data_IF_789114599516
#
_entry.id   IF_789114599516
#
_cell.length_a   1.000
_cell.length_b   1.000
_cell.length_c   1.000
_cell.angle_alpha   90.00
_cell.angle_beta   90.00
_cell.angle_gamma   90.00
#
_symmetry.space_group_name_H-M   'P 1'
#
loop_
_entity.id
_entity.type
_entity.pdbx_description
1 polymer ?
#
# COMPACT_ATOMS: atom_id res chain seq x y z
N UNK A 1 11.08 -6.04 8.35
CA UNK A 1 10.61 -6.25 8.20
C UNK A 1 8.69 -5.49 7.40
N UNK A 2 8.86 -4.93 6.71
CA UNK A 2 7.67 -4.03 6.49
C UNK A 2 6.43 -4.65 5.70
N UNK A 3 5.10 -4.39 6.09
CA UNK A 3 4.00 -5.09 4.87
C UNK A 3 4.06 -5.06 3.68
N UNK A 4 5.16 -4.07 2.99
CA UNK A 4 5.24 -3.90 1.69
C UNK A 4 6.21 -4.99 0.94
N UNK A 5 7.32 -5.27 1.78
CA UNK A 5 8.18 -5.90 1.53
C UNK A 5 7.87 -7.38 1.65
N UNK A 6 6.85 -7.70 2.66
CA UNK A 6 6.44 -8.89 2.76
C UNK A 6 5.30 -9.05 1.17
N UNK A 7 4.86 -7.77 1.02
CA UNK A 7 3.49 -8.46 -0.04
C UNK A 7 4.53 -8.63 -1.11
N UNK A 8 5.67 -7.86 -1.25
CA UNK A 8 6.51 -8.01 -2.32
C UNK A 8 7.09 -9.49 -2.61
N UNK A 9 7.70 -9.94 -1.54
CA UNK A 9 7.73 -11.18 -0.76
C UNK A 9 6.75 -12.65 -1.03
N UNK A 10 5.31 -11.94 -1.58
CA UNK A 10 4.25 -12.76 -1.86
C UNK A 10 3.78 -13.59 -0.43
N UNK A 11 4.30 -13.16 1.09
CA UNK A 11 4.03 -13.55 2.01
C UNK A 11 2.85 -13.16 2.84
N UNK A 12 2.38 -12.17 2.07
CA UNK A 12 1.20 -11.28 2.46
C UNK A 12 0.16 -10.61 1.67
N UNK A 13 -0.79 -10.65 1.72
CA UNK A 13 -2.04 -10.02 0.36
C UNK A 13 -2.13 -8.27 0.72
N UNK A 14 -2.68 -7.65 0.13
CA UNK A 14 -3.17 -6.59 -0.13
C UNK A 14 -4.36 -6.82 1.07
N UNK A 15 -4.80 -7.76 1.15
CA UNK A 15 -6.67 -7.94 1.63
C UNK A 15 -5.83 -8.33 3.50
N UNK A 16 -4.90 -8.65 3.77
CA UNK A 16 -3.96 -8.70 4.98
C UNK A 16 -4.03 -7.26 5.77
N UNK A 17 -3.96 -6.27 4.57
CA UNK A 17 -3.72 -5.13 5.36
C UNK A 17 -4.61 -4.70 6.49
N UNK A 18 -5.97 -4.56 6.16
CA UNK A 18 -7.11 -4.60 7.12
C UNK A 18 -6.97 -4.76 8.24
N UNK A 19 -6.35 -5.97 8.88
CA UNK A 19 -5.87 -6.44 9.78
C UNK A 19 -4.99 -5.77 10.56
N UNK A 20 -3.81 -5.74 9.83
CA UNK A 20 -2.85 -5.02 10.16
C UNK A 20 -3.33 -3.33 10.32
N UNK A 21 -4.09 -2.68 10.16
CA UNK A 21 -4.28 -1.65 10.21
C UNK A 21 -5.07 -1.56 11.63
N UNK A 22 -6.03 -2.83 11.71
CA UNK A 22 -6.42 -2.90 13.14
C UNK A 22 -5.68 -3.24 14.11
N UNK A 23 -4.55 -4.27 13.71
CA UNK A 23 -4.01 -4.51 15.38
C UNK A 23 -2.47 -3.31 15.46
N UNK A 24 -2.77 -2.49 14.21
CA UNK A 24 -2.32 -1.23 15.01
C UNK A 24 -3.14 -0.35 15.29
N UNK A 25 -4.32 -0.19 15.00
CA UNK A 25 -5.15 0.89 15.78
C UNK A 25 -5.62 0.32 17.09
N UNK A 26 -5.60 -0.89 17.79
CA UNK A 26 -5.85 -1.25 18.76
C UNK A 26 -4.32 -1.39 19.58
N UNK A 27 -3.19 -0.82 19.20
CA UNK A 27 -2.09 -0.94 19.98
C UNK A 27 -1.31 -2.10 19.89
N UNK A 28 -2.01 -3.09 19.65
CA UNK A 28 -1.54 -4.48 19.49
C UNK A 28 0.32 -4.27 18.79
N UNK A 29 0.06 -3.84 17.93
CA UNK A 29 1.71 -3.88 17.13
C UNK A 29 1.68 -2.37 16.34
N UNK A 30 3.40 -2.18 16.48
CA UNK A 30 3.73 -0.56 16.25
C UNK A 30 2.74 0.56 16.39
N UNK A 31 2.62 0.80 18.17
CA UNK A 31 2.06 1.64 18.63
C UNK A 31 3.56 2.60 18.53
N UNK A 32 4.45 2.29 19.14
CA UNK A 32 5.65 3.64 18.50
C UNK A 32 5.60 3.85 17.40
N UNK A 33 5.58 3.30 16.35
CA UNK A 33 5.78 3.80 14.64
C UNK A 33 4.52 4.65 14.04
N UNK A 34 4.65 5.22 13.24
CA UNK A 34 3.78 5.52 12.42
C UNK A 34 3.32 4.52 10.94
N UNK A 35 1.75 4.47 11.23
CA UNK A 35 1.69 3.59 10.01
C UNK A 35 2.55 3.54 8.53
N UNK A 36 2.39 4.42 8.25
CA UNK A 36 3.11 4.43 6.90
C UNK A 36 4.64 3.62 7.25
N UNK A 37 5.34 4.23 8.22
CA UNK A 37 6.95 3.11 8.43
C UNK A 37 6.32 1.88 8.65
N UNK A 38 5.50 1.24 9.38
CA UNK A 38 4.97 0.07 9.73
C UNK A 38 4.86 -0.55 8.69
N UNK A 39 4.07 0.10 7.63
CA UNK A 39 3.71 -0.20 5.95
C UNK A 39 5.06 -0.45 5.11
N UNK A 40 6.14 0.15 5.72
CA UNK A 40 6.86 0.52 4.34
C UNK A 40 6.38 1.60 3.39
N UNK A 41 5.94 2.24 3.52
CA UNK A 41 5.20 3.51 2.20
C UNK A 41 5.39 4.94 3.00
N UNK A 42 5.69 5.80 1.37
CA UNK A 42 6.25 7.04 1.89
C UNK A 42 4.62 7.89 3.04
N UNK A 43 5.24 9.21 3.15
CA UNK A 43 4.00 9.72 3.58
C UNK A 43 2.87 9.84 2.51
N UNK A 44 3.10 10.48 1.17
CA UNK A 44 2.41 10.77 0.24
C UNK A 44 1.55 9.18 -0.39
N UNK A 45 2.08 8.67 -0.41
CA UNK A 45 1.18 7.30 -0.46
C UNK A 45 0.53 6.82 0.49
N UNK A 46 0.35 7.17 1.54
CA UNK A 46 0.00 7.06 2.81
C UNK A 46 -0.96 7.84 2.95
N UNK A 47 -0.35 9.11 2.71
CA UNK A 47 -2.20 10.14 2.79
C UNK A 47 -2.98 9.89 1.83
N UNK A 48 -2.37 9.16 0.33
CA UNK A 48 -3.51 8.94 -0.49
C UNK A 48 -4.46 7.35 -0.35
N UNK A 49 -3.52 6.67 0.34
CA UNK A 49 -4.03 5.43 0.72
C UNK A 49 -5.56 6.08 1.96
N UNK A 50 -5.19 6.54 2.83
CA UNK A 50 -6.14 6.75 3.89
C UNK A 50 -6.88 7.51 3.46
N UNK A 51 -7.05 8.56 2.50
CA UNK A 51 -8.01 8.97 1.54
C UNK A 51 -9.16 8.02 1.06
N UNK A 52 -8.35 6.92 0.23
CA UNK A 52 -8.68 5.94 -0.73
C UNK A 52 -8.34 4.99 -0.83
N UNK A 53 -9.32 3.76 0.25
CA UNK A 53 -8.57 2.78 0.64
C UNK A 53 -7.98 1.46 -0.61
N UNK A 54 -9.09 1.93 -1.90
CA UNK A 54 -8.49 1.12 -2.66
C UNK A 54 -7.22 2.03 -3.36
N UNK A 55 -6.62 2.61 -3.14
CA UNK A 55 -4.97 3.43 -3.77
C UNK A 55 -4.31 2.16 -3.37
N UNK A 56 -4.52 1.47 -2.20
CA UNK A 56 -3.65 0.47 -1.59
C UNK A 56 -2.93 -0.18 -2.60
N UNK A 57 -4.18 -1.43 -3.20
CA UNK A 57 -3.29 -1.81 -4.22
C UNK A 57 -2.58 -1.35 -5.67
N UNK A 58 -3.01 -0.40 -5.69
CA UNK A 58 -2.21 0.62 -6.80
C UNK A 58 -0.67 0.95 -6.83
N UNK A 59 -0.51 1.40 -5.04
CA UNK A 59 0.40 1.42 -4.18
C UNK A 59 1.72 0.47 -4.24
N UNK A 60 0.95 -0.71 -3.90
CA UNK A 60 1.43 -2.27 -3.76
C UNK A 60 1.80 -2.31 -5.01
N UNK A 61 0.76 -2.23 -6.70
CA UNK A 61 1.08 -2.48 -7.74
C UNK A 61 2.27 -1.79 -8.47
N UNK A 62 2.05 -0.28 -8.27
CA UNK A 62 3.60 0.09 -8.27
C UNK A 62 4.91 0.45 -7.66
N UNK A 63 5.25 -0.43 -6.49
CA UNK A 63 5.93 -0.92 -5.93
C UNK A 63 6.52 -2.54 -6.04
N UNK A 64 5.63 -3.15 -6.59
CA UNK A 64 5.57 -4.60 -7.26
C UNK A 64 6.62 -4.50 -8.78
N UNK A 65 5.91 -3.10 -8.98
CA UNK A 65 6.78 -3.00 -10.71
C UNK A 65 7.54 -2.29 -10.49
N UNK A 66 7.96 -1.95 -9.44
CA UNK A 66 9.61 -1.24 -9.42
C UNK A 66 9.19 0.69 -10.09
N UNK A 67 7.62 0.64 -10.48
CA UNK A 67 7.36 2.16 -10.81
C UNK A 67 6.88 3.23 -9.53
N UNK A 68 6.76 4.63 -10.05
CA UNK A 68 6.12 5.67 -9.31
C UNK A 68 4.62 5.07 -9.51
N UNK A 69 3.85 5.76 -8.33
CA UNK A 69 2.71 5.65 -8.19
C UNK A 69 1.94 6.24 -9.34
N UNK A 70 2.02 7.84 -9.80
CA UNK A 70 1.71 8.78 -10.99
C UNK A 70 1.75 6.99 -12.47
N UNK A 71 3.49 6.92 -12.63
CA UNK A 71 3.42 6.03 -13.75
C UNK A 71 1.92 5.02 -13.47
N UNK A 72 1.57 4.05 -12.10
CA UNK A 72 0.81 3.18 -12.56
C UNK A 72 -0.75 3.69 -12.68
N UNK A 73 -1.09 5.09 -12.44
CA UNK A 73 -2.15 4.97 -12.66
C UNK A 73 -2.34 5.73 -13.91
N UNK A 74 -0.92 6.44 -14.65
CA UNK A 74 -1.59 6.45 -15.91
C UNK A 74 -1.41 5.20 -16.95
N UNK A 75 -0.62 4.03 -16.21
CA UNK A 75 -0.64 2.66 -17.07
C UNK A 75 -2.22 2.31 -16.78
N UNK A 76 -2.87 2.16 -15.85
CA UNK A 76 -4.63 2.05 -15.49
C UNK A 76 -5.36 2.70 -16.56
N UNK A 77 -5.34 4.24 -16.30
CA UNK A 77 -5.65 4.67 -17.21
C UNK A 77 -6.02 4.37 -19.10
N UNK A 78 -4.41 4.27 -19.55
CA UNK A 78 -4.25 3.88 -20.54
C UNK A 78 -4.98 2.30 -21.09
N UNK A 79 -4.63 1.44 -20.05
CA UNK A 79 -5.87 0.44 -20.15
C UNK A 79 -7.30 0.38 -20.20
N UNK A 80 -7.83 1.21 -19.39
CA UNK A 80 -9.26 1.96 -19.78
C UNK A 80 -9.52 2.30 -21.10
N UNK A 81 -8.84 3.05 -21.49
CA UNK A 81 -9.13 3.95 -22.86
C UNK A 81 -9.13 2.95 -24.08
N UNK A 82 -8.28 2.12 -24.00
CA UNK A 82 -7.98 1.10 -25.51
C UNK A 82 -9.21 -0.28 -25.47
N UNK A 83 -10.21 0.14 -24.60
CA UNK A 83 -11.42 -0.80 -24.70
C UNK A 83 -12.63 -0.42 -25.64
#
# INVERSE_FOLDING_TARGET
MSFVEQCLKGSVREEEIERFVEDWHEGRKGADMELHKYLGMSWDEYQMWVTTPSALSIVLAARKRGISLEQQLADQANCLRSD
#
